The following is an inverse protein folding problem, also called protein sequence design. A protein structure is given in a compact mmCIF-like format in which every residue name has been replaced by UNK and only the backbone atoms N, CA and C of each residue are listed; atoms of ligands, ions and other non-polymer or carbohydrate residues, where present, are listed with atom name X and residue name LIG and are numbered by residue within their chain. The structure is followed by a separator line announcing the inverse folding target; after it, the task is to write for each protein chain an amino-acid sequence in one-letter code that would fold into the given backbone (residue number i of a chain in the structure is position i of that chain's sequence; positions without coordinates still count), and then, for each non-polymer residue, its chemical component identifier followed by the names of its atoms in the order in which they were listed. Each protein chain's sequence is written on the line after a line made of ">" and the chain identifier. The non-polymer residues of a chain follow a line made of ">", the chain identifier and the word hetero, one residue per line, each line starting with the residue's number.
data_IF_930487300259
#
_entry.id   IF_930487300259
#
_cell.length_a   1.000
_cell.length_b   1.000
_cell.length_c   1.000
_cell.angle_alpha   90.00
_cell.angle_beta   90.00
_cell.angle_gamma   90.00
#
_symmetry.space_group_name_H-M   'P 1'
#
loop_
_entity.id
_entity.type
_entity.pdbx_description
1 polymer ?
#
# COMPACT_ATOMS: atom_id res chain seq x y z
N UNK A 1 28.02 -27.74 11.52
CA UNK A 1 27.32 -26.58 12.29
C UNK A 1 27.16 -25.62 11.75
N UNK A 2 26.03 -24.95 11.73
CA UNK A 2 25.58 -23.40 11.28
C UNK A 2 24.65 -23.43 12.26
N UNK A 3 25.04 -21.92 13.19
CA UNK A 3 24.75 -21.46 14.16
C UNK A 3 23.50 -20.99 13.52
N UNK A 4 22.37 -21.36 14.55
CA UNK A 4 21.33 -20.83 14.46
C UNK A 4 21.12 -19.10 14.53
N UNK A 5 21.60 -18.22 13.30
CA UNK A 5 21.90 -17.05 14.32
C UNK A 5 20.25 -16.17 14.34
N UNK A 6 20.37 -16.53 15.58
CA UNK A 6 19.13 -15.86 16.27
C UNK A 6 18.80 -14.35 15.31
N UNK A 7 17.39 -14.20 14.91
CA UNK A 7 17.11 -13.00 14.59
C UNK A 7 17.54 -11.95 14.97
N UNK A 8 18.09 -11.02 14.13
CA UNK A 8 18.73 -9.23 14.72
C UNK A 8 17.24 -8.81 15.01
N UNK A 9 17.22 -8.24 16.33
CA UNK A 9 16.25 -7.22 17.01
C UNK A 9 16.50 -5.48 16.02
N UNK A 10 15.35 -5.44 15.65
CA UNK A 10 14.81 -4.29 15.35
C UNK A 10 15.86 -2.82 16.30
N UNK A 11 16.44 -2.28 16.16
CA UNK A 11 16.98 -1.21 16.70
C UNK A 11 16.25 -0.08 16.29
N UNK A 12 15.79 0.68 17.50
CA UNK A 12 15.40 2.22 17.23
C UNK A 12 15.57 2.68 15.95
N UNK A 13 17.09 3.20 15.68
CA UNK A 13 17.83 3.36 14.36
C UNK A 13 17.40 2.86 13.28
N UNK A 14 16.72 1.81 13.42
CA UNK A 14 16.04 0.85 11.94
C UNK A 14 14.51 1.09 11.76
N UNK A 15 13.73 1.51 13.30
CA UNK A 15 12.76 1.80 12.92
C UNK A 15 12.46 3.31 11.97
N UNK A 16 13.68 4.17 12.86
CA UNK A 16 13.55 5.86 12.12
C UNK A 16 14.07 5.93 10.85
N UNK A 17 14.55 4.33 10.31
CA UNK A 17 14.96 4.16 8.81
C UNK A 17 13.75 3.66 7.80
N UNK A 18 12.93 2.80 8.56
CA UNK A 18 11.39 2.62 8.23
C UNK A 18 10.41 3.95 8.18
N UNK A 19 10.31 4.32 9.01
CA UNK A 19 9.75 6.03 9.09
C UNK A 19 10.46 6.84 8.05
N UNK A 20 11.74 6.98 7.37
CA UNK A 20 12.16 7.86 6.32
C UNK A 20 11.55 7.09 5.03
N UNK A 21 11.67 6.03 5.21
CA UNK A 21 11.15 5.08 3.84
C UNK A 21 9.63 5.50 3.56
N UNK A 22 9.02 5.27 4.64
CA UNK A 22 7.21 5.42 4.97
C UNK A 22 7.07 6.93 4.32
N UNK A 23 7.87 7.96 4.80
CA UNK A 23 8.01 9.55 4.37
C UNK A 23 8.47 9.61 2.65
N UNK A 24 9.54 8.65 2.13
CA UNK A 24 10.08 8.39 0.93
C UNK A 24 8.61 8.23 -0.45
N UNK A 25 8.00 7.37 0.06
CA UNK A 25 6.36 6.36 -0.25
C UNK A 25 5.70 7.25 -0.67
N UNK A 26 5.54 8.27 0.29
CA UNK A 26 4.50 9.29 -0.20
C UNK A 26 4.45 10.62 -0.45
N UNK A 27 5.65 11.37 -0.31
CA UNK A 27 6.02 12.90 -0.56
C UNK A 27 6.00 12.92 -1.33
N UNK A 28 6.04 12.77 -2.71
CA UNK A 28 5.38 13.31 -4.10
C UNK A 28 4.47 13.39 -4.17
N UNK A 29 2.83 12.84 -3.61
CA UNK A 29 2.07 12.91 -3.97
C UNK A 29 1.34 14.31 -2.61
N UNK A 30 2.17 13.81 -1.55
CA UNK A 30 1.58 14.82 -0.81
C UNK A 30 2.19 16.16 -1.34
N UNK A 31 3.35 16.24 -1.46
CA UNK A 31 3.57 17.42 -2.06
C UNK A 31 2.59 18.68 -3.42
N UNK A 32 2.00 17.15 -3.56
CA UNK A 32 1.25 17.89 -5.07
C UNK A 32 -0.06 18.08 -4.36
N UNK A 33 -0.39 17.74 -3.31
CA UNK A 33 -2.12 17.83 -2.73
C UNK A 33 -1.61 19.06 -2.13
N UNK A 34 -0.36 19.32 -1.16
CA UNK A 34 -0.12 20.54 -0.32
C UNK A 34 -0.02 21.55 -1.41
N UNK A 35 0.34 21.86 -2.50
CA UNK A 35 0.68 22.61 -3.27
C UNK A 35 -0.67 22.92 -4.41
N UNK A 36 -2.25 22.50 -4.18
CA UNK A 36 -2.93 22.28 -5.15
C UNK A 36 -3.63 23.91 -5.01
N UNK A 37 -3.28 24.86 -4.51
CA UNK A 37 -3.39 26.14 -4.37
C UNK A 37 -2.64 27.00 -5.51
N UNK A 38 -1.38 26.32 -5.34
CA UNK A 38 -0.49 26.67 -6.80
C UNK A 38 -0.98 26.60 -8.46
N UNK A 39 -1.22 25.44 -8.47
CA UNK A 39 -2.03 24.76 -9.65
C UNK A 39 -3.17 25.55 -9.96
N UNK A 40 -4.28 25.84 -9.07
CA UNK A 40 -5.07 26.60 -8.98
C UNK A 40 -4.91 28.27 -9.87
N UNK A 41 -3.65 28.37 -9.41
CA UNK A 41 -3.29 29.68 -10.01
C UNK A 41 -2.69 29.92 -11.06
N UNK A 42 -2.35 28.65 -11.37
CA UNK A 42 -1.38 28.52 -12.94
C UNK A 42 -2.48 27.79 -14.24
N UNK A 43 -2.97 26.92 -13.80
CA UNK A 43 -3.84 26.33 -14.25
C UNK A 43 -4.97 25.91 -13.84
N UNK A 44 -6.22 26.70 -14.01
CA UNK A 44 -7.32 26.40 -13.06
C UNK A 44 -8.02 25.98 -13.86
N UNK A 45 -8.24 25.93 -15.25
CA UNK A 45 -8.43 25.18 -16.34
C UNK A 45 -8.82 23.47 -15.92
N UNK A 46 -7.45 22.69 -15.97
CA UNK A 46 -7.84 21.65 -15.20
C UNK A 46 -8.33 20.85 -14.27
N UNK A 47 -9.16 22.11 -13.28
CA UNK A 47 -9.33 22.06 -12.41
C UNK A 47 -8.91 21.11 -11.00
N UNK A 48 -6.81 21.56 -10.52
CA UNK A 48 -6.17 21.02 -10.07
C UNK A 48 -7.20 19.80 -8.76
N UNK A 49 -7.59 20.37 -8.05
CA UNK A 49 -8.51 20.02 -6.60
C UNK A 49 -9.10 18.74 -6.66
N UNK A 50 -9.50 18.25 -7.85
CA UNK A 50 -10.23 17.06 -8.41
C UNK A 50 -9.48 16.36 -9.34
N UNK A 51 -8.59 16.78 -10.62
CA UNK A 51 -8.42 15.97 -11.66
C UNK A 51 -6.41 15.67 -11.51
N UNK A 52 -5.72 16.53 -10.14
CA UNK A 52 -4.71 15.52 -9.80
C UNK A 52 -4.63 14.40 -9.22
N UNK A 53 -5.49 13.91 -8.47
CA UNK A 53 -5.74 12.29 -7.53
C UNK A 53 -6.03 11.45 -9.25
N UNK A 54 -6.92 11.87 -10.14
CA UNK A 54 -7.07 10.77 -11.38
C UNK A 54 -5.78 11.16 -12.56
N UNK A 55 -5.09 11.80 -12.46
CA UNK A 55 -4.38 12.11 -13.68
C UNK A 55 -2.67 11.51 -12.66
N UNK A 56 -3.13 11.00 -11.40
CA UNK A 56 -1.58 10.32 -10.62
C UNK A 56 -1.91 9.15 -11.00
N UNK A 57 -3.39 8.46 -10.19
CA UNK A 57 -3.66 7.49 -9.88
C UNK A 57 -3.91 6.24 -11.08
N UNK A 58 -4.68 6.38 -12.11
CA UNK A 58 -5.06 6.24 -13.04
C UNK A 58 -3.53 5.52 -13.97
N UNK A 59 -2.36 5.98 -14.06
CA UNK A 59 -1.36 4.87 -14.44
C UNK A 59 -0.83 4.55 -13.42
N UNK A 60 -0.82 5.12 -11.99
CA UNK A 60 -0.23 4.13 -10.84
C UNK A 60 -0.80 2.47 -11.13
N UNK A 61 -2.34 2.70 -10.97
CA UNK A 61 -3.08 1.14 -11.06
C UNK A 61 -2.51 0.39 -12.80
N UNK A 62 -2.25 0.82 -13.84
CA UNK A 62 -1.99 -0.20 -14.62
C UNK A 62 -0.18 -0.56 -14.47
N UNK A 63 0.46 0.50 -13.86
CA UNK A 63 1.65 0.44 -13.70
C UNK A 63 2.28 -1.00 -12.27
N UNK A 64 1.28 -0.87 -11.45
CA UNK A 64 1.19 -1.93 -10.39
C UNK A 64 0.68 -3.34 -10.37
N UNK A 65 -0.36 -2.80 -11.31
CA UNK A 65 -1.16 -4.13 -11.96
C UNK A 65 0.42 -5.22 -12.68
N UNK A 66 0.83 -4.05 -13.76
CA UNK A 66 2.11 -5.02 -14.49
C UNK A 66 3.01 -5.42 -13.40
N UNK A 67 3.27 -4.58 -12.51
CA UNK A 67 4.53 -4.89 -11.68
C UNK A 67 3.57 -6.38 -10.93
N UNK A 68 2.91 -6.20 -10.09
CA UNK A 68 2.19 -7.89 -9.74
C UNK A 68 1.88 -8.79 -10.36
N UNK A 69 1.70 -8.78 -11.90
CA UNK A 69 1.37 -9.75 -12.87
C UNK A 69 2.91 -10.44 -13.21
N UNK A 70 4.11 -9.77 -13.34
CA UNK A 70 5.10 -9.88 -13.92
C UNK A 70 5.90 -9.51 -12.81
N UNK A 71 6.43 -10.19 -11.80
CA UNK A 71 6.48 -10.02 -10.92
C UNK A 71 8.65 -9.59 -10.33
N UNK A 72 8.95 -9.96 -12.05
CA UNK A 72 10.52 -10.42 -12.02
C UNK A 72 10.71 -8.90 -12.87
N UNK A 73 9.91 -7.99 -13.03
CA UNK A 73 9.96 -7.13 -14.31
C UNK A 73 11.29 -5.94 -13.79
N UNK A 74 11.17 -5.39 -12.83
CA UNK A 74 12.03 -4.56 -12.13
C UNK A 74 12.84 -5.13 -10.82
N UNK A 75 14.17 -5.64 -10.52
CA UNK A 75 14.05 -5.80 -9.08
C UNK A 75 14.32 -4.95 -7.85
N UNK A 76 13.54 -5.48 -7.30
CA UNK A 76 13.13 -4.21 -6.01
C UNK A 76 14.20 -3.32 -5.24
N UNK A 77 15.28 -3.18 -5.82
CA UNK A 77 16.72 -2.04 -5.48
C UNK A 77 16.66 -1.12 -6.11
N UNK A 78 16.25 -1.73 -7.63
CA UNK A 78 16.27 -1.04 -8.55
C UNK A 78 15.07 -0.64 -8.59
N UNK A 79 13.78 -0.50 -9.07
CA UNK A 79 12.62 -0.01 -8.50
C UNK A 79 12.35 0.92 -7.47
N UNK A 80 12.84 0.38 -6.37
CA UNK A 80 13.35 1.32 -4.93
C UNK A 80 13.87 3.18 -5.43
N UNK A 81 15.24 2.94 -6.16
CA UNK A 81 16.17 3.94 -6.60
C UNK A 81 15.18 4.65 -7.79
N UNK A 82 14.76 3.88 -8.53
CA UNK A 82 14.32 4.88 -9.70
C UNK A 82 13.03 5.82 -9.33
N UNK A 83 11.96 5.27 -8.32
CA UNK A 83 11.14 5.45 -7.76
C UNK A 83 11.14 6.65 -6.78
N UNK A 84 12.19 6.87 -6.13
CA UNK A 84 12.80 7.84 -6.09
C UNK A 84 13.39 9.36 -6.46
N UNK A 85 14.29 8.88 -7.24
CA UNK A 85 15.28 9.41 -8.07
C UNK A 85 13.90 10.32 -8.79
N UNK A 86 13.24 9.62 -9.60
CA UNK A 86 12.23 10.06 -10.62
C UNK A 86 10.53 11.02 -9.58
N UNK A 87 10.97 10.87 -8.52
CA UNK A 87 10.19 11.68 -7.70
C UNK A 87 10.83 12.77 -7.61
N UNK A 88 11.73 13.04 -7.25
CA UNK A 88 12.73 14.13 -6.82
C UNK A 88 12.88 14.84 -8.11
N UNK A 89 12.93 14.33 -9.02
CA UNK A 89 12.88 14.99 -10.88
C UNK A 89 11.82 15.61 -10.99
N UNK A 90 10.43 14.97 -10.61
CA UNK A 90 9.23 15.37 -11.12
C UNK A 90 8.68 16.56 -10.12
N UNK A 91 8.97 16.74 -8.76
CA UNK A 91 8.65 17.66 -8.26
C UNK A 91 9.47 18.89 -8.20
N UNK A 92 10.64 18.86 -9.21
CA UNK A 92 11.45 20.13 -10.07
C UNK A 92 10.87 20.27 -11.34
N UNK A 93 10.66 19.37 -12.13
CA UNK A 93 10.39 19.30 -13.21
C UNK A 93 9.04 20.32 -13.54
N UNK A 94 7.89 19.59 -12.61
CA UNK A 94 6.47 20.38 -12.82
C UNK A 94 6.24 21.63 -12.49
N UNK A 95 6.80 22.08 -11.17
CA UNK A 95 6.47 23.64 -11.32
C UNK A 95 7.23 24.62 -12.00
N UNK A 96 8.23 23.78 -12.42
CA UNK A 96 9.19 24.96 -13.19
C UNK A 96 8.88 25.05 -14.56
N UNK A 97 7.94 24.16 -14.95
CA UNK A 97 7.62 23.77 -16.30
C UNK A 97 5.99 25.08 -16.32
N UNK A 98 5.04 24.41 -15.31
CA UNK A 98 3.94 25.23 -15.00
C UNK A 98 4.43 26.51 -14.59
N UNK A 99 5.58 27.16 -14.28
CA UNK A 99 5.49 28.37 -14.14
C UNK A 99 6.03 29.54 -15.25
N UNK A 100 7.19 28.83 -15.95
CA UNK A 100 7.35 29.09 -17.70
C UNK A 100 6.65 29.67 -18.49
N UNK A 101 5.89 28.52 -18.44
CA UNK A 101 4.57 28.96 -19.42
C UNK A 101 3.82 30.12 -19.16
N UNK A 102 2.47 30.14 -19.84
CA UNK A 102 1.87 31.91 -19.53
C UNK A 102 0.77 30.83 -18.71
N UNK A 103 0.06 31.45 -18.11
CA UNK A 103 -1.25 30.87 -17.08
C UNK A 103 -1.98 30.55 -18.23
N UNK A 104 -2.95 29.42 -17.90
CA UNK A 104 -3.87 28.58 -18.14
C UNK A 104 -3.47 28.29 -19.61
N UNK A 105 -2.45 27.95 -20.50
CA UNK A 105 -2.12 28.10 -21.74
C UNK A 105 -2.63 26.54 -22.03
N UNK A 106 -2.91 26.35 -23.26
CA UNK A 106 -2.95 24.79 -23.65
C UNK A 106 -2.03 24.21 -23.64
N UNK A 107 -0.36 24.84 -23.94
CA UNK A 107 0.47 24.00 -23.57
C UNK A 107 1.28 23.61 -22.08
N UNK A 108 0.73 24.74 -21.36
CA UNK A 108 0.96 24.95 -19.66
C UNK A 108 -0.13 23.77 -19.25
N UNK A 109 -1.75 23.55 -19.33
CA UNK A 109 -2.38 22.35 -19.22
C UNK A 109 -2.02 21.23 -19.65
N UNK A 110 -1.51 20.81 -21.16
CA UNK A 110 -1.15 19.52 -21.40
C UNK A 110 0.05 19.03 -20.91
N UNK A 111 1.18 20.06 -20.52
CA UNK A 111 2.41 19.40 -20.14
C UNK A 111 2.52 19.47 -18.69
N UNK A 112 1.47 19.96 -17.64
CA UNK A 112 1.27 19.74 -16.20
C UNK A 112 0.70 18.25 -16.19
N UNK A 113 -0.73 18.31 -17.09
CA UNK A 113 -1.22 16.36 -16.40
C UNK A 113 -0.49 15.58 -17.34
N UNK A 114 0.70 15.87 -18.35
CA UNK A 114 1.59 14.80 -19.00
C UNK A 114 2.57 14.48 -17.14
N UNK A 115 3.05 15.42 -17.03
CA UNK A 115 3.95 14.86 -16.11
C UNK A 115 3.54 15.10 -14.62
N UNK A 116 2.03 14.70 -14.28
CA UNK A 116 1.43 14.40 -12.94
C UNK A 116 1.30 12.81 -13.30
N UNK A 117 0.74 12.45 -15.02
CA UNK A 117 0.74 11.24 -15.02
C UNK A 117 2.31 10.33 -15.26
N UNK A 118 3.05 11.00 -15.70
CA UNK A 118 4.16 10.55 -15.59
C UNK A 118 4.56 10.19 -14.13
N UNK A 119 4.55 11.42 -13.04
CA UNK A 119 4.55 10.75 -11.30
C UNK A 119 3.84 9.52 -10.86
N UNK A 120 2.81 9.62 -11.65
CA UNK A 120 1.82 8.59 -11.42
C UNK A 120 2.76 6.62 -11.61
N UNK A 121 3.53 6.56 -12.68
CA UNK A 121 4.47 5.89 -13.24
C UNK A 121 5.07 5.49 -12.28
N UNK A 122 5.88 6.64 -11.67
CA UNK A 122 7.02 6.78 -10.69
C UNK A 122 6.53 6.53 -9.24
N UNK A 123 5.50 6.95 -8.84
CA UNK A 123 4.80 6.56 -7.36
C UNK A 123 4.22 5.48 -7.11
N UNK A 124 4.26 4.48 -8.33
CA UNK A 124 3.90 3.03 -8.12
C UNK A 124 5.06 2.15 -8.13
N UNK A 125 6.06 2.94 -8.50
CA UNK A 125 7.55 2.08 -8.32
C UNK A 125 7.69 2.31 -6.78
N UNK A 126 7.85 3.53 -6.25
CA UNK A 126 8.17 4.04 -4.87
C UNK A 126 7.21 2.87 -4.10
N UNK A 127 5.60 3.65 -3.88
CA UNK A 127 5.17 3.23 -2.99
C UNK A 127 5.00 1.76 -3.40
N UNK A 128 5.06 0.85 -4.14
CA UNK A 128 4.30 -0.76 -4.41
C UNK A 128 5.38 -1.50 -4.04
N UNK A 129 7.12 -0.97 -4.17
CA UNK A 129 8.07 -1.28 -4.09
C UNK A 129 8.48 -0.92 -2.27
N UNK A 130 8.23 0.16 -1.53
CA UNK A 130 8.47 0.17 -0.41
C UNK A 130 7.43 -0.70 0.29
N UNK A 131 5.95 -1.21 -0.18
CA UNK A 131 5.08 -1.77 0.87
C UNK A 131 5.68 -3.54 0.30
N UNK A 132 6.01 -3.92 -0.96
CA UNK A 132 6.74 -5.18 -1.34
C UNK A 132 8.08 -5.69 -0.26
N UNK A 133 8.98 -4.72 -0.19
CA UNK A 133 9.38 -4.16 1.06
C UNK A 133 10.07 -5.12 2.13
N UNK A 134 8.67 -4.11 2.75
CA UNK A 134 8.62 -3.58 4.40
C UNK A 134 7.96 -5.08 4.86
N UNK A 135 6.93 -6.16 4.23
CA UNK A 135 6.25 -7.15 4.45
C UNK A 135 7.27 -8.46 4.64
N UNK A 136 8.83 -8.22 4.15
CA UNK A 136 9.95 -9.13 4.49
C UNK A 136 10.29 -9.00 6.37
N UNK A 137 10.11 -7.68 6.48
CA UNK A 137 10.19 -7.52 8.10
C UNK A 137 9.23 -7.41 9.07
N UNK A 138 9.24 -7.56 10.47
CA UNK A 138 8.43 -7.97 11.17
C UNK A 138 7.43 -6.57 11.71
N UNK A 139 6.46 -6.95 12.51
CA UNK A 139 5.15 -6.14 12.11
C UNK A 139 5.70 -4.35 12.71
N UNK A 140 6.52 -4.18 13.68
CA UNK A 140 6.97 -3.04 13.98
C UNK A 140 7.58 -2.33 12.95
N UNK A 141 7.93 -2.59 11.72
CA UNK A 141 8.58 -2.20 10.70
C UNK A 141 7.60 -1.32 10.14
N UNK A 142 6.86 -2.80 9.81
CA UNK A 142 5.38 -1.94 8.85
C UNK A 142 4.44 -1.14 9.41
N UNK A 143 4.52 -0.64 10.93
CA UNK A 143 4.28 -0.13 11.24
C UNK A 143 4.56 1.35 11.19
N UNK A 144 6.39 1.44 11.31
CA UNK A 144 7.41 2.56 11.55
C UNK A 144 7.57 2.85 9.72
N UNK A 145 7.01 2.21 8.76
CA UNK A 145 6.84 2.30 7.25
C UNK A 145 5.77 3.68 7.24
N UNK A 146 4.37 2.71 7.69
CA UNK A 146 3.05 3.20 7.58
C UNK A 146 2.66 4.60 8.67
N UNK A 147 3.79 4.76 9.66
CA UNK A 147 3.84 5.85 10.43
C UNK A 147 4.44 7.36 9.57
N UNK A 148 5.50 6.56 9.16
CA UNK A 148 6.28 7.62 8.26
C UNK A 148 5.19 8.07 6.92
N UNK A 149 4.68 7.31 6.12
CA UNK A 149 3.53 7.81 5.25
C UNK A 149 2.44 8.85 5.98
N UNK A 150 2.72 9.04 7.18
CA UNK A 150 1.18 9.73 7.86
C UNK A 150 2.36 11.45 8.32
N UNK A 151 3.64 10.72 8.61
CA UNK A 151 4.50 12.27 8.81
C UNK A 151 5.25 12.73 7.38
N UNK A 152 5.16 12.46 6.52
CA UNK A 152 4.81 13.23 4.90
C UNK A 152 3.64 14.27 5.31
N UNK A 153 2.87 13.73 5.31
CA UNK A 153 1.92 14.68 5.42
C UNK A 153 2.21 15.92 6.06
N UNK A 154 2.32 15.67 7.46
CA UNK A 154 2.49 16.66 8.37
C UNK A 154 3.20 17.46 8.17
N UNK A 155 4.81 16.83 7.76
CA UNK A 155 6.04 17.47 7.19
C UNK A 155 5.42 18.56 6.03
N UNK A 156 4.83 18.41 4.77
CA UNK A 156 4.35 19.14 3.63
C UNK A 156 3.74 19.83 4.17
N UNK A 157 2.80 19.93 5.40
CA UNK A 157 2.10 21.15 5.63
C UNK A 157 2.41 21.79 6.54
N UNK A 158 3.29 21.59 7.66
CA UNK A 158 4.46 22.67 8.55
C UNK A 158 5.09 23.38 7.81
N UNK A 159 5.47 22.96 6.63
CA UNK A 159 6.64 23.21 5.52
C UNK A 159 5.95 24.28 4.81
N UNK A 160 4.58 24.30 4.22
CA UNK A 160 3.74 25.09 3.84
C UNK A 160 3.30 26.28 4.91
N UNK A 161 2.58 25.90 6.12
CA UNK A 161 2.49 27.28 6.92
C UNK A 161 3.71 27.95 7.33
N UNK A 162 4.98 27.32 7.12
CA UNK A 162 5.92 28.13 7.44
C UNK A 162 6.22 29.13 6.06
N UNK A 163 6.08 28.38 5.12
CA UNK A 163 6.05 29.32 3.50
C UNK A 163 5.22 30.26 3.23
N UNK A 164 3.86 30.34 3.62
CA UNK A 164 2.83 30.98 3.90
C UNK A 164 2.88 32.20 4.90
N UNK A 165 3.48 31.84 5.92
CA UNK A 165 4.27 32.90 6.88
C UNK A 165 4.89 33.90 6.55
N UNK A 166 6.09 33.31 5.97
CA UNK A 166 7.05 34.14 5.75
C UNK A 166 7.32 34.67 4.31
N UNK A 167 6.57 34.28 3.53
CA UNK A 167 6.41 34.95 1.96
C UNK A 167 4.94 35.72 1.71
N UNK A 168 4.77 36.56 2.44
CA UNK A 168 3.55 37.35 2.19
C UNK A 168 3.36 37.72 0.90
N UNK A 169 1.85 38.04 0.57
CA UNK A 169 1.42 38.40 -0.73
C UNK A 169 0.75 37.28 -1.69
N UNK A 170 -0.48 37.59 -2.37
CA UNK A 170 -0.54 36.96 -3.50
C UNK A 170 -0.62 37.32 -5.23
N UNK A 171 0.77 38.64 -5.00
CA UNK A 171 1.07 38.71 -6.73
C UNK A 171 2.00 37.00 -6.82
N UNK A 172 2.03 37.35 -8.83
CA UNK A 172 2.64 35.96 -9.38
C UNK A 172 3.83 35.70 -8.43
N UNK A 173 5.17 37.24 -8.14
CA UNK A 173 6.36 36.68 -7.67
C UNK A 173 6.50 35.95 -6.30
N UNK A 174 4.94 36.44 -5.62
CA UNK A 174 4.99 35.42 -4.40
C UNK A 174 4.96 34.46 -3.95
N UNK A 175 4.13 33.94 -4.64
CA UNK A 175 3.54 32.45 -5.39
C UNK A 175 4.48 31.37 -5.86
N UNK A 176 5.62 32.18 -6.88
CA UNK A 176 6.30 31.23 -7.40
C UNK A 176 7.21 31.23 -6.83
N UNK A 177 8.08 32.11 -5.49
CA UNK A 177 9.33 32.08 -4.71
C UNK A 177 8.46 30.94 -3.49
N UNK A 178 6.84 31.26 -3.28
CA UNK A 178 6.47 30.18 -2.32
C UNK A 178 6.71 28.54 -2.73
N UNK A 179 6.32 28.62 -3.86
CA UNK A 179 6.27 27.11 -4.55
C UNK A 179 7.89 26.89 -4.83
N UNK A 180 8.78 27.55 -4.97
CA UNK A 180 9.95 27.10 -5.47
C UNK A 180 10.86 26.29 -3.74
N UNK A 181 10.64 27.63 -3.12
CA UNK A 181 10.86 26.95 -1.06
C UNK A 181 10.31 25.78 -1.54
N UNK A 182 9.09 25.82 -1.41
CA UNK A 182 8.42 24.11 -0.47
C UNK A 182 8.58 22.98 -1.49
N UNK A 183 8.60 23.12 -2.91
CA UNK A 183 9.41 21.89 -3.50
C UNK A 183 10.68 21.96 -3.47
N UNK A 184 11.15 22.75 -3.63
CA UNK A 184 13.30 22.47 -3.38
C UNK A 184 13.25 21.92 -1.64
N UNK A 185 12.80 22.11 -1.08
CA UNK A 185 12.49 21.79 0.46
C UNK A 185 12.16 20.21 0.42
N UNK A 186 11.07 19.76 -0.12
CA UNK A 186 10.59 18.60 -0.51
C UNK A 186 11.47 17.75 -1.23
N UNK A 187 12.47 17.75 -2.54
CA UNK A 187 13.48 17.20 -3.28
C UNK A 187 14.20 16.92 -2.08
N UNK A 188 14.70 17.65 -1.34
CA UNK A 188 16.17 17.87 -0.44
C UNK A 188 15.53 16.77 0.43
N UNK A 189 14.63 16.81 1.19
CA UNK A 189 14.38 15.41 1.72
C UNK A 189 13.90 14.09 1.35
N UNK A 190 13.67 14.08 0.10
CA UNK A 190 13.60 12.49 -0.98
C UNK A 190 15.08 12.38 -1.10
N UNK A 191 16.13 13.25 -1.04
CA UNK A 191 17.55 13.12 -1.24
C UNK A 191 18.20 12.39 -0.17
N UNK A 192 17.89 13.12 0.97
CA UNK A 192 17.89 12.42 2.36
C UNK A 192 17.50 10.92 2.41
N UNK A 193 16.09 10.79 2.17
CA UNK A 193 15.55 9.21 2.27
C UNK A 193 16.80 8.47 0.93
N UNK A 194 16.80 8.72 -0.31
CA UNK A 194 17.69 7.82 -1.20
C UNK A 194 19.29 7.67 -0.51
N UNK A 195 19.67 8.89 -0.07
CA UNK A 195 21.08 8.48 0.73
C UNK A 195 20.84 6.99 2.05
N UNK A 196 19.92 7.16 2.76
CA UNK A 196 19.31 5.97 4.00
C UNK A 196 18.85 4.94 2.88
N UNK A 197 18.22 4.76 1.82
CA UNK A 197 18.25 3.88 1.32
C UNK A 197 19.41 2.91 0.57
N UNK A 198 20.22 3.62 0.46
CA UNK A 198 21.33 3.06 -0.23
C UNK A 198 22.54 2.43 0.86
N UNK A 199 22.56 3.11 1.99
CA UNK A 199 23.17 2.70 3.26
C UNK A 199 22.17 1.69 3.96
N UNK A 200 21.06 1.34 3.90
CA UNK A 200 20.21 0.40 4.07
C UNK A 200 20.72 -0.79 3.67
N UNK A 201 20.70 -1.17 2.30
CA UNK A 201 20.73 -2.32 1.94
C UNK A 201 22.46 -3.13 2.07
N UNK A 202 23.27 -2.31 2.57
CA UNK A 202 24.05 -2.48 3.29
C UNK A 202 24.44 -3.03 4.69
N UNK A 203 23.49 -2.87 5.32
CA UNK A 203 23.55 -2.72 6.66
C UNK A 203 22.83 -4.64 6.95
N UNK A 204 23.44 -5.47 8.10
CA UNK A 204 23.48 -6.90 8.11
C UNK A 204 21.85 -7.26 8.01
N UNK A 205 21.14 -6.15 9.00
CA UNK A 205 20.05 -6.20 9.35
C UNK A 205 18.96 -6.31 8.11
N UNK A 206 19.13 -5.83 7.32
CA UNK A 206 18.01 -5.80 6.11
C UNK A 206 18.65 -7.08 5.15
N UNK A 207 20.15 -7.94 4.97
CA UNK A 207 20.43 -8.40 4.39
C UNK A 207 19.84 -10.22 5.42
N UNK A 208 20.10 -10.06 6.43
CA UNK A 208 19.80 -11.26 7.17
C UNK A 208 18.04 -11.27 6.54
N UNK A 209 17.00 -10.38 6.80
CA UNK A 209 15.38 -10.59 6.11
C UNK A 209 15.65 -10.94 4.77
N UNK A 210 16.24 -9.91 4.05
CA UNK A 210 16.19 -10.42 2.35
C UNK A 210 16.77 -11.29 2.20
N UNK A 211 17.91 -12.02 2.48
CA UNK A 211 18.30 -13.19 2.20
C UNK A 211 17.74 -14.43 2.49
N UNK A 212 17.37 -13.99 3.80
CA UNK A 212 16.13 -15.39 4.53
C UNK A 212 15.20 -15.21 3.66
N UNK A 213 14.36 -14.35 2.87
CA UNK A 213 13.75 -14.74 1.80
C UNK A 213 13.46 -15.53 0.47
N UNK A 214 15.05 -15.10 0.33
CA UNK A 214 15.60 -15.57 -0.86
C UNK A 214 15.91 -17.44 -1.02
N UNK A 215 16.84 -17.28 0.56
CA UNK A 215 17.09 -19.00 0.70
C UNK A 215 15.60 -20.10 1.06
N UNK A 216 14.81 -19.31 1.00
CA UNK A 216 13.00 -19.94 1.09
C UNK A 216 12.62 -19.88 -0.19
N UNK A 217 13.11 -19.06 -1.21
CA UNK A 217 12.51 -19.34 -2.85
C UNK A 217 13.49 -20.45 -3.51
N UNK A 218 14.78 -20.87 -2.84
CA UNK A 218 15.61 -21.50 -3.44
C UNK A 218 15.52 -22.94 -2.81
N UNK A 219 15.08 -23.37 -1.68
CA UNK A 219 15.60 -24.63 -1.16
C UNK A 219 13.71 -24.64 -0.19
N UNK A 220 12.85 -25.03 -1.11
CA UNK A 220 11.27 -25.31 -0.15
C UNK A 220 11.35 -26.74 0.71
N UNK A 221 12.40 -27.63 1.00
CA UNK A 221 12.82 -28.98 1.33
C UNK A 221 12.24 -28.21 2.80
N UNK A 222 13.51 -27.49 3.53
CA UNK A 222 13.55 -27.27 4.74
C UNK A 222 12.64 -26.27 5.37
N UNK A 223 11.46 -26.37 5.45
CA UNK A 223 10.17 -25.84 6.18
C UNK A 223 10.08 -26.93 7.95
N UNK A 224 10.95 -27.10 8.63
CA UNK A 224 10.96 -26.80 9.42
C UNK A 224 9.40 -26.29 10.40
N UNK A 225 8.12 -27.26 10.19
CA UNK A 225 6.88 -27.06 11.16
C UNK A 225 7.24 -26.87 12.68
N UNK A 226 6.80 -26.11 13.36
CA UNK A 226 6.96 -25.50 14.78
C UNK A 226 6.53 -27.17 15.16
N UNK A 227 6.80 -27.45 16.44
CA UNK A 227 6.69 -28.53 16.72
C UNK A 227 5.13 -28.92 17.24
N UNK A 228 4.14 -27.70 17.54
CA UNK A 228 3.27 -27.53 17.96
C UNK A 228 1.87 -28.32 16.84
N UNK A 229 2.23 -28.19 15.27
CA UNK A 229 1.13 -28.44 14.33
C UNK A 229 1.39 -29.70 13.83
N UNK A 230 2.45 -30.37 14.20
CA UNK A 230 2.40 -31.53 14.69
C UNK A 230 1.49 -32.53 15.61
N UNK A 231 1.53 -32.49 16.50
CA UNK A 231 0.34 -32.66 17.87
C UNK A 231 -1.21 -32.50 17.20
N UNK A 232 -1.47 -31.42 17.06
CA UNK A 232 -2.79 -31.14 16.16
C UNK A 232 -3.57 -32.06 14.39
N UNK A 233 -2.16 -32.40 14.11
CA UNK A 233 -2.35 -33.17 12.77
C UNK A 233 -2.51 -34.88 13.06
N UNK A 234 -1.50 -35.33 14.15
CA UNK A 234 -1.50 -36.55 14.64
C UNK A 234 -3.55 -36.91 15.63
N UNK A 235 -3.64 -35.80 16.06
CA UNK A 235 -4.65 -35.83 16.82
C UNK A 235 -6.11 -35.37 15.98
N UNK A 236 -6.49 -35.14 14.99
CA UNK A 236 -7.29 -35.20 13.83
C UNK A 236 -7.12 -36.49 12.98
N UNK A 237 -5.94 -36.94 12.88
CA UNK A 237 -6.00 -37.96 12.20
C UNK A 237 -6.51 -39.09 13.13
N UNK A 238 -6.27 -39.05 13.92
CA UNK A 238 -6.41 -40.04 15.54
C UNK A 238 -8.31 -40.23 15.11
N UNK A 239 -8.74 -39.21 15.05
CA UNK A 239 -10.03 -38.70 15.57
C UNK A 239 -11.17 -39.62 14.00
N UNK A 240 -10.75 -38.81 13.19
CA UNK A 240 -10.88 -39.07 11.28
C UNK A 240 -10.77 -40.63 11.37
N UNK A 241 -9.82 -41.16 11.53
CA UNK A 241 -9.89 -42.89 11.59
C UNK A 241 -11.17 -43.66 12.50
N UNK A 242 -11.07 -43.10 14.02
CA UNK A 242 -12.00 -43.28 14.68
C UNK A 242 -13.66 -43.14 14.67
N UNK A 243 -13.41 -42.38 13.01
CA UNK A 243 -15.19 -41.72 12.91
C UNK A 243 -15.31 -43.13 11.68
N UNK A 244 -14.74 -43.50 11.23
CA UNK A 244 -14.72 -44.64 9.40
C UNK A 244 -14.76 -46.04 10.75
N UNK A 245 -14.55 -46.30 11.66
CA UNK A 245 -14.96 -47.58 12.42
C UNK A 245 -15.93 -48.26 12.85
N UNK A 246 -17.08 -47.18 13.20
CA UNK A 246 -17.94 -46.49 13.58
C UNK A 246 -19.21 -47.28 12.38
N UNK A 247 -18.75 -46.76 11.25
CA UNK A 247 -19.91 -47.30 10.54
C UNK A 247 -19.96 -48.62 9.57
N UNK A 248 -19.05 -49.10 10.06
CA UNK A 248 -18.55 -50.87 9.22
C UNK A 248 -19.88 -51.96 10.26
N UNK A 249 -20.12 -51.61 11.14
CA UNK A 249 -20.86 -52.91 11.56
C UNK A 249 -22.41 -52.92 11.45
N UNK A 250 -22.85 -53.12 10.11
CA UNK A 250 -23.95 -54.03 9.70
C UNK A 250 -24.15 -54.32 8.63
N UNK A 251 -23.61 -55.49 8.54
CA UNK A 251 -24.25 -56.55 7.42
C UNK A 251 -23.29 -57.76 6.81
N UNK A 252 -23.75 -58.74 7.26
CA UNK A 252 -22.96 -60.01 7.07
C UNK A 252 -24.55 -61.03 6.44
N UNK A 253 -24.52 -61.92 4.92
CA UNK A 253 -23.83 -63.08 5.48
C UNK A 253 -23.63 -63.45 3.91
N UNK A 254 -22.38 -64.52 4.30
CA UNK A 254 -22.31 -65.92 3.62
C UNK A 254 -21.63 -66.06 2.16
N UNK A 255 -20.73 -66.49 2.02
CA UNK A 255 -20.60 -67.97 1.32
C UNK A 255 -18.89 -68.22 1.19
N UNK A 256 -18.18 -69.38 1.73
CA UNK A 256 -17.83 -70.39 1.71
C UNK A 256 -16.73 -70.84 0.32
N UNK A 257 -15.52 -70.93 1.01
CA UNK A 257 -14.44 -72.03 0.52
C UNK A 257 -14.19 -72.11 -0.69
N UNK A 258 -12.36 -72.33 -0.66
CA UNK A 258 -11.76 -73.26 -0.83
C UNK A 258 -10.28 -73.27 -0.74
N UNK A 259 -9.85 -73.39 -0.15
CA UNK A 259 -8.21 -74.33 -0.23
C UNK A 259 -7.44 -74.37 -1.19
N UNK A 260 -5.93 -74.03 -1.89
CA UNK A 260 -5.42 -75.34 -2.08
C UNK A 260 -3.73 -74.73 -1.97
N UNK A 261 -2.83 -74.78 -1.56
CA UNK A 261 -1.05 -75.28 -0.90
C UNK A 261 -1.12 -75.69 -2.19
N UNK A 262 0.76 -75.14 -2.59
CA UNK A 262 1.76 -75.31 -2.63
C UNK A 262 2.89 -74.62 -3.45
N UNK A 263 4.09 -74.63 -2.35
CA UNK A 263 5.03 -75.23 -2.42
C UNK A 263 5.95 -75.14 -3.63
N UNK A 264 7.07 -74.36 -4.13
CA UNK A 264 8.64 -75.41 -4.18
C UNK A 264 9.49 -74.31 -4.10
N UNK A 265 10.77 -74.03 -3.41
CA UNK A 265 11.98 -73.36 -3.84
C UNK A 265 12.42 -73.50 -5.00
N UNK A 266 13.52 -73.13 -5.87
CA UNK A 266 14.86 -72.98 -5.92
C UNK A 266 15.24 -71.78 -6.35
N UNK A 267 16.68 -71.47 -6.23
CA UNK A 267 17.78 -71.50 -6.66
C UNK A 267 17.97 -70.44 -8.14
N UNK A 268 19.08 -69.19 -7.20
CA UNK A 268 20.13 -68.85 -8.07
C UNK A 268 20.56 -68.14 -9.02
N UNK A 269 21.21 -66.74 -9.17
CA UNK A 269 22.38 -66.35 -10.37
C UNK A 269 21.86 -65.96 -11.85
N UNK A 270 21.44 -64.96 -11.59
CA UNK A 270 22.61 -63.73 -12.54
C UNK A 270 22.54 -62.80 -12.49
N UNK A 271 23.64 -62.17 -12.64
CA UNK A 271 24.41 -60.67 -12.21
C UNK A 271 24.21 -60.12 -14.01
N UNK A 272 24.13 -58.51 -13.61
CA UNK A 272 24.27 -57.55 -14.62
C UNK A 272 23.10 -57.62 -15.73
N UNK A 273 22.22 -56.07 -14.89
CA UNK A 273 22.80 -55.04 -16.16
C UNK A 273 22.03 -53.84 -15.67
N UNK A 274 22.72 -53.14 -14.71
CA UNK A 274 21.50 -51.88 -14.70
C UNK A 274 22.25 -50.56 -15.89
N UNK A 275 21.36 -50.57 -16.43
CA UNK A 275 21.47 -49.72 -17.73
C UNK A 275 21.16 -48.29 -16.80
N UNK A 276 21.95 -47.39 -16.48
CA UNK A 276 21.96 -45.67 -15.73
C UNK A 276 20.97 -45.16 -17.08
N UNK A 277 19.96 -44.71 -16.88
CA UNK A 277 19.32 -44.01 -17.67
C UNK A 277 19.50 -42.57 -17.64
N UNK A 278 20.77 -42.12 -18.26
CA UNK A 278 20.48 -40.96 -18.24
C UNK A 278 19.85 -39.85 -18.97
N UNK A 279 19.27 -40.06 -17.63
CA UNK A 279 17.86 -38.38 -18.04
C UNK A 279 18.02 -37.30 -18.94
N UNK A 280 17.62 -36.87 -20.06
CA UNK A 280 18.38 -35.65 -20.79
C UNK A 280 18.19 -34.34 -20.06
N UNK A 281 19.43 -33.39 -19.93
CA UNK A 281 19.38 -32.78 -19.15
C UNK A 281 18.66 -31.36 -19.76
N UNK A 282 17.70 -31.48 -20.86
CA UNK A 282 16.56 -30.95 -21.37
C UNK A 282 15.53 -31.15 -20.19
N UNK A 283 15.03 -32.03 -20.03
CA UNK A 283 13.85 -32.81 -19.42
C UNK A 283 14.12 -31.77 -17.41
N UNK A 284 15.30 -32.20 -17.31
CA UNK A 284 15.84 -31.48 -15.99
C UNK A 284 15.62 -29.73 -15.77
N UNK A 285 15.94 -29.34 -16.78
CA UNK A 285 15.60 -27.89 -17.23
C UNK A 285 14.10 -27.11 -17.13
N UNK A 286 13.08 -28.19 -17.86
CA UNK A 286 11.90 -27.82 -17.42
C UNK A 286 11.07 -28.04 -16.83
N UNK A 287 11.57 -29.42 -15.98
CA UNK A 287 11.23 -29.27 -14.68
C UNK A 287 11.55 -28.19 -13.67
N UNK A 288 13.04 -28.26 -13.82
CA UNK A 288 13.33 -27.13 -12.67
C UNK A 288 12.44 -25.28 -12.87
N UNK A 289 12.33 -25.62 -14.67
CA UNK A 289 11.72 -24.24 -14.66
C UNK A 289 9.89 -24.49 -14.48
N UNK A 290 9.32 -25.48 -14.58
CA UNK A 290 8.25 -25.79 -13.67
C UNK A 290 8.11 -25.79 -12.12
N UNK A 291 9.69 -26.12 -11.43
CA UNK A 291 9.61 -26.05 -10.43
C UNK A 291 9.53 -24.79 -9.44
N UNK A 292 10.02 -24.34 -10.40
CA UNK A 292 10.41 -22.58 -10.31
C UNK A 292 8.78 -21.62 -10.58
N UNK A 293 8.26 -21.82 -11.50
CA UNK A 293 6.69 -21.44 -11.90
C UNK A 293 6.26 -22.00 -10.37
N UNK A 294 6.09 -23.08 -10.17
CA UNK A 294 5.24 -23.46 -8.43
C UNK A 294 5.71 -22.06 -7.63
N UNK A 295 6.98 -21.89 -7.66
CA UNK A 295 7.37 -20.68 -6.25
C UNK A 295 6.30 -19.81 -5.98
N UNK A 296 5.68 -19.54 -7.71
CA UNK A 296 4.89 -17.56 -7.37
C UNK A 296 3.39 -17.75 -7.19
N UNK A 297 2.71 -17.51 -6.70
CA UNK A 297 1.47 -17.70 -6.42
C UNK A 297 1.02 -16.64 -7.74
N UNK A 298 0.03 -17.30 -8.27
CA UNK A 298 -0.78 -15.98 -9.66
C UNK A 298 -1.52 -15.14 -8.96
N UNK A 299 -1.93 -14.25 -9.39
CA UNK A 299 -2.68 -12.65 -9.02
C UNK A 299 -4.09 -13.99 -8.91
N UNK A 300 -5.08 -14.77 -9.06
CA UNK A 300 -5.92 -15.11 -8.91
C UNK A 300 -6.22 -16.05 -7.05
N UNK A 301 -5.05 -16.49 -7.54
CA UNK A 301 -4.31 -17.29 -5.84
C UNK A 301 -3.85 -16.59 -4.72
N UNK A 302 -3.24 -15.10 -5.04
CA UNK A 302 -2.70 -14.33 -4.39
C UNK A 302 -4.57 -13.40 -3.70
N UNK A 303 -5.37 -13.19 -4.54
CA UNK A 303 -6.74 -12.71 -4.39
C UNK A 303 -7.42 -13.43 -3.78
N UNK A 304 -7.57 -14.87 -3.77
CA UNK A 304 -7.91 -15.68 -3.41
C UNK A 304 -7.99 -15.52 -1.89
N UNK A 305 -6.43 -15.50 -1.56
CA UNK A 305 -6.00 -15.57 0.31
C UNK A 305 -6.54 -14.35 0.64
N UNK A 306 -6.19 -13.21 -0.17
CA UNK A 306 -6.11 -11.75 0.65
C UNK A 306 -7.40 -11.16 0.77
N UNK A 307 -8.52 -11.77 -0.61
CA UNK A 307 -9.80 -10.48 -0.94
C UNK A 307 -10.16 -10.00 -0.10
N UNK A 308 -10.37 -10.28 1.01
CA UNK A 308 -11.19 -9.73 2.31
C UNK A 308 -9.99 -8.35 2.95
N UNK A 309 -8.74 -8.65 2.87
CA UNK A 309 -8.26 -6.98 2.95
C UNK A 309 -7.71 -6.30 2.07
N UNK A 310 -7.30 -6.70 0.97
CA UNK A 310 -8.05 -5.90 -0.62
C UNK A 310 -9.21 -5.39 -0.15
N UNK A 311 -10.10 -5.59 -0.40
CA UNK A 311 -11.28 -4.82 -0.28
C UNK A 311 -12.22 -4.15 0.82
N UNK A 312 -11.32 -4.26 2.06
CA UNK A 312 -11.42 -3.61 2.91
C UNK A 312 -10.31 -1.94 2.74
N UNK A 313 -9.29 -2.41 2.05
CA UNK A 313 -8.29 -1.49 1.81
C UNK A 313 -8.73 -0.43 0.78
N UNK A 314 -9.52 -1.10 -0.29
CA UNK A 314 -9.81 -0.21 -0.89
C UNK A 314 -11.00 0.34 -0.44
N UNK A 315 -12.53 0.04 -0.06
CA UNK A 315 -12.78 0.58 0.50
C UNK A 315 -12.86 2.08 1.07
N UNK A 316 -11.79 1.66 2.42
CA UNK A 316 -11.36 2.75 3.17
C UNK A 316 -10.73 3.89 2.53
N UNK A 317 -10.01 3.68 1.66
CA UNK A 317 -9.54 4.72 0.41
C UNK A 317 -10.41 5.12 -0.26
N UNK A 318 -11.47 4.22 -1.19
CA UNK A 318 -12.66 4.99 -1.53
C UNK A 318 -13.27 5.70 -0.69
N UNK A 319 -13.57 5.67 0.38
CA UNK A 319 -14.60 6.74 1.12
C UNK A 319 -13.55 7.93 1.66
N UNK A 320 -12.19 7.78 1.64
CA UNK A 320 -11.26 8.78 2.19
C UNK A 320 -11.41 10.00 0.90
N UNK A 321 -11.38 9.13 -0.89
CA UNK A 321 -10.75 9.66 -1.67
C UNK A 321 -12.33 10.72 -2.52
N UNK A 322 -13.48 10.20 -2.12
CA UNK A 322 -14.85 10.89 -2.28
C UNK A 322 -14.95 11.91 -1.60
N UNK A 323 -14.00 12.10 -0.58
CA UNK A 323 -13.90 13.29 0.39
C UNK A 323 -13.12 14.28 0.29
N UNK A 324 -11.97 13.49 0.27
CA UNK A 324 -10.76 14.25 0.71
C UNK A 324 -10.05 14.08 -0.84
N UNK A 325 -9.42 15.22 -1.20
CA UNK A 325 -9.11 16.59 -0.48
C UNK A 325 -10.60 17.21 -0.98
N UNK A 326 -11.31 17.14 -2.42
CA UNK A 326 -12.38 17.70 -2.56
C UNK A 326 -13.48 18.64 -2.03
N UNK A 327 -14.53 17.60 -1.32
CA UNK A 327 -15.25 17.90 -0.29
C UNK A 327 -14.80 18.22 1.16
N UNK A 328 -14.00 18.61 1.40
CA UNK A 328 -13.40 18.96 2.58
C UNK A 328 -12.24 20.39 2.42
N UNK A 329 -11.49 20.55 1.46
CA UNK A 329 -10.50 21.31 1.03
C UNK A 329 -11.49 22.97 1.02
N UNK A 330 -12.67 22.31 0.53
CA UNK A 330 -13.20 23.51 -0.53
C UNK A 330 -14.52 24.20 0.54
N UNK A 331 -14.38 23.77 1.69
CA UNK A 331 -15.12 24.11 3.21
C UNK A 331 -14.35 25.57 3.89
N UNK A 332 -15.09 26.20 4.48
CA UNK A 332 -14.78 27.73 5.37
C UNK A 332 -14.10 27.15 6.51
N UNK A 333 -13.34 27.25 6.72
CA UNK A 333 -12.76 27.38 8.46
C UNK A 333 -12.57 28.27 9.08
N UNK A 334 -13.82 28.85 10.20
CA UNK A 334 -13.47 30.44 10.95
C UNK A 334 -14.10 31.37 9.71
N UNK A 335 -12.72 32.22 9.82
CA UNK A 335 -12.83 33.49 9.03
C UNK A 335 -11.18 33.42 8.39
N UNK A 336 -10.81 32.25 8.00
CA UNK A 336 -9.15 32.29 7.48
C UNK A 336 -9.99 32.48 5.85
N UNK A 337 -8.63 32.57 5.25
CA UNK A 337 -9.20 32.67 3.76
C UNK A 337 -8.55 30.86 3.40
N UNK A 338 -8.96 30.88 1.99
CA UNK A 338 -8.91 29.77 1.84
C UNK A 338 -7.46 29.16 1.73
N UNK A 339 -6.19 29.40 1.52
CA UNK A 339 -5.02 29.04 1.55
C UNK A 339 -4.82 28.75 3.24
N UNK A 340 -5.16 29.27 3.88
CA UNK A 340 -4.94 28.43 5.88
C UNK A 340 -5.78 27.45 5.87
N UNK A 341 -7.63 27.85 5.26
CA UNK A 341 -8.60 26.63 5.97
C UNK A 341 -8.19 25.58 4.99
N UNK A 342 -7.65 25.54 4.00
CA UNK A 342 -7.28 24.21 3.09
C UNK A 342 -6.36 23.60 3.92
N UNK A 343 -5.34 24.34 4.15
CA UNK A 343 -3.80 24.07 5.07
C UNK A 343 -4.79 23.04 6.32
N UNK A 344 -4.98 23.77 7.05
CA UNK A 344 -5.55 24.00 8.32
C UNK A 344 -6.35 21.90 8.26
N UNK A 345 -7.10 22.52 7.13
CA UNK A 345 -7.98 20.66 7.25
C UNK A 345 -7.25 19.79 6.81
N UNK A 346 -6.50 19.65 5.62
CA UNK A 346 -5.10 19.04 5.51
C UNK A 346 -4.91 18.21 6.64
N UNK A 347 -4.30 19.45 7.34
CA UNK A 347 -3.02 19.26 8.47
C UNK A 347 -3.77 18.72 9.64
N UNK A 348 -5.24 18.90 9.85
CA UNK A 348 -5.92 17.83 10.41
C UNK A 348 -6.07 15.95 10.11
N UNK A 349 -6.52 16.42 8.88
CA UNK A 349 -6.33 14.74 8.79
C UNK A 349 -5.41 14.09 8.86
N UNK A 350 -3.87 14.72 7.72
CA UNK A 350 -2.96 14.09 7.99
C UNK A 350 -2.24 13.72 9.54
N UNK A 351 -2.42 14.47 10.47
CA UNK A 351 -2.32 14.23 11.73
C UNK A 351 -3.21 13.28 12.35
N UNK A 352 -4.31 13.02 12.06
CA UNK A 352 -5.06 11.99 13.13
C UNK A 352 -5.01 10.72 11.89
N UNK A 353 -4.94 10.76 10.68
CA UNK A 353 -4.01 9.33 10.04
C UNK A 353 -2.69 9.37 10.83
N UNK A 354 -1.93 9.79 10.63
CA UNK A 354 -0.57 9.77 11.53
C UNK A 354 -0.52 9.24 13.15
N UNK A 355 -1.96 9.60 13.24
CA UNK A 355 -1.91 8.61 15.10
C UNK A 355 -2.92 7.62 15.00
N UNK A 356 -3.98 7.63 13.63
CA UNK A 356 -4.59 6.30 13.76
C UNK A 356 -3.23 5.42 13.56
N UNK A 357 -2.43 5.51 12.59
CA UNK A 357 -1.26 4.59 12.20
C UNK A 357 -0.66 4.17 13.03
N UNK A 358 -0.01 5.25 14.28
CA UNK A 358 0.76 4.46 15.31
C UNK A 358 -0.32 3.62 16.60
N UNK A 359 -1.39 4.08 16.97
CA UNK A 359 -2.15 3.42 17.28
C UNK A 359 -2.46 1.72 17.38
N UNK A 360 -2.09 1.45 16.30
CA UNK A 360 -2.69 0.18 15.80
C UNK A 360 -1.79 -0.89 16.57
N UNK A 361 0.21 -0.53 16.75
CA UNK A 361 0.54 -0.73 17.76
C UNK A 361 0.32 -0.82 19.24
N UNK A 362 -1.03 -0.55 19.91
CA UNK A 362 -1.45 -0.72 21.14
C UNK A 362 -2.45 -1.33 21.26
N UNK A 363 -2.82 -2.12 20.36
CA UNK A 363 -4.00 -3.31 20.71
C UNK A 363 -3.94 -4.16 19.21
N UNK A 364 -4.33 -5.58 19.46
CA UNK A 364 -4.09 -7.00 19.14
C UNK A 364 -5.08 -6.77 17.90
N UNK A 365 -4.28 -6.37 16.56
CA UNK A 365 -4.69 -6.54 15.06
C UNK A 365 -5.58 -7.86 14.44
N UNK A 366 -6.88 -7.44 14.76
CA UNK A 366 -8.37 -8.27 13.68
C UNK A 366 -8.69 -7.68 12.63
N UNK A 367 -9.52 -8.77 11.22
CA UNK A 367 -10.17 -8.57 10.63
C UNK A 367 -11.40 -7.80 11.16
N UNK A 368 -12.20 -8.55 11.83
CA UNK A 368 -13.04 -8.27 12.39
C UNK A 368 -13.37 -6.83 12.45
N UNK A 369 -12.28 -6.33 13.50
CA UNK A 369 -12.35 -4.26 13.82
C UNK A 369 -11.96 -3.58 12.57
N UNK A 370 -11.55 -4.09 11.89
CA UNK A 370 -10.51 -3.42 10.50
C UNK A 370 -11.86 -3.33 9.60
N UNK A 371 -12.72 -4.40 9.25
CA UNK A 371 -14.87 -4.76 9.09
C UNK A 371 -15.20 -3.46 9.50
N UNK A 372 -15.19 -2.91 10.79
CA UNK A 372 -16.53 -2.40 11.63
C UNK A 372 -15.93 -0.89 11.00
N UNK A 373 -14.40 -0.89 11.30
CA UNK A 373 -13.87 0.41 10.89
C UNK A 373 -14.21 0.84 9.52
N UNK A 374 -13.74 0.38 8.57
CA UNK A 374 -14.24 0.25 7.44
C UNK A 374 -15.60 0.75 7.01
N UNK A 375 -16.49 -0.16 7.20
CA UNK A 375 -17.80 0.13 7.09
C UNK A 375 -18.50 1.59 8.00
N UNK A 376 -18.10 1.81 9.04
CA UNK A 376 -18.57 3.06 9.66
C UNK A 376 -18.12 4.18 9.07
N UNK A 377 -16.69 3.82 8.35
CA UNK A 377 -16.42 5.29 7.63
C UNK A 377 -17.85 5.69 6.37
N UNK A 378 -18.35 5.03 6.06
CA UNK A 378 -19.58 5.48 5.12
C UNK A 378 -20.14 6.29 5.66
N UNK A 379 -20.64 6.23 7.15
CA UNK A 379 -21.47 7.35 7.78
C UNK A 379 -20.93 8.85 7.23
N UNK A 380 -19.29 8.79 7.28
CA UNK A 380 -18.84 9.85 7.34
C UNK A 380 -18.96 10.81 5.99
N UNK A 381 -19.67 10.07 5.09
CA UNK A 381 -19.60 10.59 3.33
C UNK A 381 -20.88 11.98 3.75
N UNK A 382 -22.06 11.17 4.15
CA UNK A 382 -23.60 11.28 4.31
C UNK A 382 -22.88 12.95 5.25
N UNK A 383 -21.82 12.69 6.71
CA UNK A 383 -22.22 14.06 7.59
C UNK A 383 -21.18 15.76 6.62
N UNK A 384 -20.31 14.92 6.23
CA UNK A 384 -19.65 16.19 5.64
C UNK A 384 -19.51 16.43 4.40
N UNK A 385 -20.32 15.57 3.50
CA UNK A 385 -21.74 16.58 1.90
C UNK A 385 -22.77 17.14 2.66
N UNK A 386 -23.34 16.97 3.85
CA UNK A 386 -24.46 17.37 4.78
C UNK A 386 -23.65 18.48 5.33
N UNK A 387 -22.44 18.87 5.98
CA UNK A 387 -22.00 19.71 6.70
C UNK A 387 -21.49 21.02 5.23
N UNK A 388 -20.97 20.29 4.13
CA UNK A 388 -20.73 21.65 2.74
C UNK A 388 -22.22 22.37 2.50
N UNK A 389 -23.30 21.42 2.36
CA UNK A 389 -24.38 21.96 2.12
C UNK A 389 -25.21 22.90 2.99
N UNK A 390 -24.77 22.62 4.76
CA UNK A 390 -25.13 23.32 5.37
C UNK A 390 -24.47 24.93 5.26
N UNK A 391 -23.13 25.06 5.26
CA UNK A 391 -21.99 25.73 4.92
C UNK A 391 -22.87 26.90 3.59
N UNK A 392 -22.80 26.37 2.76
CA UNK A 392 -23.41 27.20 1.43
C UNK A 392 -24.52 26.96 0.69
N UNK A 393 -24.88 26.45 1.43
CA UNK A 393 -26.91 26.20 0.64
C UNK A 393 -27.35 26.89 1.85
N UNK A 394 -27.50 26.38 3.27
CA UNK A 394 -28.38 27.29 4.34
C UNK A 394 -27.76 27.79 4.97
N UNK A 395 -27.16 28.29 4.72
CA UNK A 395 -26.03 29.49 5.47
C UNK A 395 -26.01 29.42 7.10
N UNK A 396 -25.30 28.23 7.55
CA UNK A 396 -25.23 27.99 8.65
C UNK A 396 -23.99 28.68 9.05
N UNK A 397 -24.01 28.99 10.76
CA UNK A 397 -23.04 29.59 11.53
C UNK A 397 -21.34 29.41 11.08
N UNK A 398 -20.89 30.04 10.40
CA UNK A 398 -19.50 29.39 10.17
C UNK A 398 -18.63 28.53 11.78
N UNK A 399 -18.95 29.19 12.33
CA UNK A 399 -18.06 28.34 13.49
C UNK A 399 -18.30 26.95 13.96
N UNK A 400 -19.99 27.03 13.33
CA UNK A 400 -20.57 25.53 13.70
C UNK A 400 -19.84 24.58 13.09
N UNK A 401 -19.98 25.41 11.88
CA UNK A 401 -19.81 24.30 10.47
C UNK A 401 -18.61 24.31 10.40
N UNK A 402 -17.42 24.97 10.97
CA UNK A 402 -15.88 24.80 10.90
C UNK A 402 -15.32 23.89 12.30
N UNK A 403 -16.20 23.68 13.09
CA UNK A 403 -15.82 22.87 14.41
C UNK A 403 -16.38 21.42 13.78
N UNK A 404 -17.50 21.68 12.96
CA UNK A 404 -18.08 20.15 12.46
C UNK A 404 -16.97 19.83 11.70
N UNK A 405 -16.88 20.61 10.46
CA UNK A 405 -15.71 19.71 9.62
C UNK A 405 -14.09 19.39 9.69
N UNK A 406 -13.84 19.94 11.05
CA UNK A 406 -12.75 19.30 11.61
C UNK A 406 -12.52 18.36 12.52
N UNK A 407 -13.92 17.73 13.16
CA UNK A 407 -14.45 16.99 13.64
C UNK A 407 -14.11 16.06 12.79
N UNK A 408 -15.25 15.82 11.42
CA UNK A 408 -15.74 14.97 10.75
C UNK A 408 -13.94 14.74 9.59
N UNK A 409 -13.27 15.46 9.73
CA UNK A 409 -11.57 15.48 8.65
C UNK A 409 -11.17 14.96 10.21
N UNK A 410 -10.89 14.54 11.01
CA UNK A 410 -10.42 13.91 12.44
C UNK A 410 -10.52 12.60 12.37
N UNK A 411 -11.93 12.33 12.52
CA UNK A 411 -11.83 10.42 12.44
C UNK A 411 -12.09 10.73 11.14
N UNK A 412 -12.12 11.06 10.17
CA UNK A 412 -11.70 10.78 8.91
C UNK A 412 -10.05 10.29 8.48
N UNK A 413 -9.06 11.05 9.16
CA UNK A 413 -7.76 10.81 9.18
C UNK A 413 -7.82 9.24 10.06
N UNK A 414 -8.15 9.66 11.25
CA UNK A 414 -7.71 8.61 12.38
C UNK A 414 -8.38 6.56 12.37
N UNK A 415 -9.35 6.95 11.74
CA UNK A 415 -9.89 5.67 10.99
C UNK A 415 -9.12 5.56 9.79
N UNK A 416 -8.67 5.82 9.00
CA UNK A 416 -8.08 5.78 7.69
C UNK A 416 -6.42 5.20 7.91
N UNK A 417 -5.98 5.65 8.95
CA UNK A 417 -4.79 5.76 9.78
C UNK A 417 -4.32 3.84 10.29
N UNK A 418 -5.44 3.61 11.17
CA UNK A 418 -5.93 2.43 11.64
C UNK A 418 -6.28 1.30 10.36
N UNK A 419 -7.21 1.97 9.94
CA UNK A 419 -7.57 0.80 8.70
C UNK A 419 -6.35 0.21 7.40
N UNK A 420 -5.60 1.01 6.86
CA UNK A 420 -4.73 1.16 5.71
C UNK A 420 -3.50 0.02 7.11
N UNK A 421 -3.32 0.74 8.10
CA UNK A 421 -2.31 -0.06 8.82
C UNK A 421 -2.71 -1.22 9.21
N UNK A 422 -3.85 -1.76 9.58
CA UNK A 422 -4.35 -3.07 9.96
C UNK A 422 -4.55 -3.98 8.83
N UNK A 423 -4.57 -3.83 7.48
CA UNK A 423 -4.61 -4.76 6.40
C UNK A 423 -2.88 -4.67 6.07
N UNK A 424 -2.06 -3.96 6.00
CA UNK A 424 -0.64 -4.27 5.69
C UNK A 424 0.19 -5.15 7.01
N UNK A 425 -0.23 -4.78 7.93
CA UNK A 425 -0.02 -5.88 8.95
C UNK A 425 -0.70 -7.10 8.83
N UNK A 426 -2.09 -7.21 8.83
CA UNK A 426 -2.21 -8.50 8.62
C UNK A 426 -2.04 -9.40 7.39
N UNK A 427 -1.84 -8.50 6.77
CA UNK A 427 -1.84 -9.38 5.17
C UNK A 427 -0.54 -10.35 5.17
N UNK A 428 0.48 -10.27 5.76
CA UNK A 428 1.67 -11.11 6.09
C UNK A 428 1.31 -12.48 6.74
N UNK A 429 0.32 -12.56 7.56
CA UNK A 429 0.01 -13.96 8.44
C UNK A 429 -1.11 -14.67 7.67
N UNK A 430 -1.96 -14.00 6.83
CA UNK A 430 -2.49 -14.55 5.30
C UNK A 430 -1.28 -15.65 4.51
N UNK A 431 -0.36 -15.44 3.99
CA UNK A 431 0.15 -16.11 2.96
C UNK A 431 1.52 -16.72 3.81
N UNK A 432 2.32 -18.04 2.88
CA UNK A 432 3.26 -18.86 3.55
C UNK A 432 4.83 -17.09 3.10
N UNK A 433 5.42 -17.39 4.08
CA UNK A 433 6.93 -16.11 4.13
C UNK A 433 7.49 -15.78 2.77
N UNK A 434 7.51 -17.05 1.91
CA UNK A 434 8.40 -16.22 0.24
C UNK A 434 7.12 -15.72 -0.37
N UNK A 435 6.07 -15.23 0.13
CA UNK A 435 4.62 -14.78 -0.41
C UNK A 435 4.18 -13.12 0.10
N UNK A 436 5.33 -12.92 1.08
CA UNK A 436 4.87 -11.66 1.61
C UNK A 436 5.15 -10.64 1.06
N UNK A 437 6.16 -10.89 0.44
CA UNK A 437 6.34 -9.33 -0.55
C UNK A 437 5.27 -9.07 -1.72
N UNK A 438 4.74 -10.36 -2.31
CA UNK A 438 3.28 -10.16 -2.89
C UNK A 438 2.13 -9.62 -2.25
N UNK A 439 1.66 -10.31 -0.98
CA UNK A 439 0.60 -9.68 -0.35
C UNK A 439 0.61 -7.96 0.06
N UNK A 440 1.85 -7.64 0.27
CA UNK A 440 1.99 -5.91 0.73
C UNK A 440 1.98 -5.72 -0.94
N UNK A 441 2.44 -5.74 -2.12
CA UNK A 441 1.76 -5.46 -2.88
C UNK A 441 1.00 -5.81 -3.81
N UNK A 442 -0.38 -7.04 -3.20
CA UNK A 442 -1.50 -6.58 -3.50
C UNK A 442 -2.70 -5.66 -2.76
N UNK A 443 -2.16 -6.07 -1.21
CA UNK A 443 -2.51 -4.06 -0.73
C UNK A 443 -2.78 -3.16 -1.40
N UNK A 444 -0.84 -2.89 -1.29
CA UNK A 444 -1.15 -1.20 -2.66
C UNK A 444 -1.63 -1.21 -3.66
N UNK A 445 -2.06 -2.44 -4.26
CA UNK A 445 -2.21 -2.22 -5.32
C UNK A 445 -4.38 -2.07 -5.32
N UNK A 446 -5.06 -2.84 -4.16
CA UNK A 446 -6.25 -2.43 -3.99
C UNK A 446 -6.58 -1.40 -3.27
N UNK A 447 -5.48 -0.76 -3.01
CA UNK A 447 -5.35 0.67 -1.58
C UNK A 447 -5.52 1.87 -3.11
N UNK A 448 -4.59 1.60 -4.25
CA UNK A 448 -4.78 2.57 -5.13
C UNK A 448 -5.77 2.49 -5.96
N UNK A 449 -6.75 1.02 -6.46
CA UNK A 449 -7.65 1.02 -6.71
C UNK A 449 -8.88 2.27 -6.01
N UNK A 450 -8.33 1.82 -4.72
CA UNK A 450 -9.71 2.44 -3.76
C UNK A 450 -9.76 4.19 -3.98
N UNK A 451 -8.25 4.75 -4.36
CA UNK A 451 -8.10 6.38 -4.66
C UNK A 451 -8.67 6.64 -5.35
N UNK A 452 -8.38 5.64 -6.82
CA UNK A 452 -8.97 5.93 -8.25
C UNK A 452 -10.57 5.75 -8.06
N UNK A 453 -11.41 4.89 -7.74
CA UNK A 453 -13.01 4.95 -7.51
C UNK A 453 -12.90 5.98 -6.47
N UNK A 454 -12.67 6.32 -5.81
CA UNK A 454 -13.39 7.95 -4.55
C UNK A 454 -12.84 8.77 -5.41
N UNK A 455 -11.50 9.02 -6.66
CA UNK A 455 -11.52 9.93 -6.92
C UNK A 455 -12.83 10.31 -8.35
N UNK A 456 -13.03 9.18 -8.64
CA UNK A 456 -14.26 9.52 -9.61
C UNK A 456 -15.33 9.09 -9.29
N UNK A 457 -16.05 9.61 -7.79
CA UNK A 457 -16.82 9.51 -7.19
C UNK A 457 -16.64 11.61 -6.98
N UNK A 458 -15.57 11.32 -6.65
CA UNK A 458 -15.54 13.01 -6.57
C UNK A 458 -15.50 13.47 -7.11
N UNK A 459 -15.22 13.72 -8.61
CA UNK A 459 -15.62 14.12 -9.81
C UNK A 459 -16.93 14.11 -9.99
N UNK A 460 -18.02 12.69 -9.82
CA UNK A 460 -19.41 12.88 -10.06
C UNK A 460 -20.17 14.02 -8.96
N UNK A 461 -19.59 14.21 -7.24
CA UNK A 461 -19.87 15.34 -6.50
C UNK A 461 -19.70 16.61 -6.86
N UNK A 462 -18.95 16.37 -7.25
CA UNK A 462 -18.33 18.49 -7.82
C UNK A 462 -19.60 18.41 -9.23
N UNK A 463 -19.70 17.27 -9.86
CA UNK A 463 -20.83 17.79 -11.14
C UNK A 463 -22.09 18.56 -10.78
N UNK A 464 -22.44 17.74 -9.39
CA UNK A 464 -23.86 17.55 -9.01
C UNK A 464 -23.90 18.74 -8.16
N UNK A 465 -22.62 19.15 -7.39
CA UNK A 465 -22.68 20.24 -6.36
C UNK A 465 -22.32 21.56 -7.60
N UNK A 466 -21.86 21.86 -8.44
CA UNK A 466 -21.40 22.74 -9.17
C UNK A 466 -22.54 22.99 -9.88
N UNK A 467 -23.77 22.76 -10.37
CA UNK A 467 -25.10 22.69 -10.60
C UNK A 467 -25.94 23.61 -9.65
N UNK A 468 -25.76 23.23 -8.93
CA UNK A 468 -26.44 23.38 -7.59
C UNK A 468 -25.77 24.89 -7.24
N UNK A 469 -24.03 25.40 -7.24
CA UNK A 469 -24.04 27.01 -7.16
C UNK A 469 -24.46 27.62 -8.15
N UNK A 470 -24.74 27.05 -9.74
CA UNK A 470 -25.43 28.12 -10.44
C UNK A 470 -26.72 28.37 -10.25
N UNK A 471 -27.30 27.73 -9.92
CA UNK A 471 -29.00 28.31 -9.16
C UNK A 471 -29.16 29.08 -8.62
#
# INVERSE_FOLDING_TARGET
>A
MEQDKTAPKGSIGIRIIFVFFGIASLLGWNALITEIPFFLYFVPGIKPDVSMSFLNYAPNIIFQFALLWKKDLIPLKIQLIIGIVGSIAFLIIIPLFTMLLEIDSFLNRFLTCLFVIMLGFINALCSGGFFSLVTHFPLEMIVSLSTGQGFSGIAMNVIQFIVLASIKGDEKKHIVARAWVFFSVSALILFVCLILLIISFNKEYFRYYLNKSEEKKSNPQNVSFPDNTQNIFHENMKSSVDLNNIQEEQKIPNVTISQNTQTTQNNQTDIMDKTTQVVPVEQSDANIKKLNEKTQLTFCELFRKLWDLDLIVMLVYAVTFTLFPYATINQKVFSLNFNYSSNTIITVYNAFDTIGRFIVELFTPTKRKNIINAFSRIVLVFFIIFNFYCQDGLGWNVNVTSVLILLFTLLLGLTNGIGVTLCFGLAPNEVEDKYKGQAGSSISFFLIIGIFIGSCIAFGTEAIIGTFRKT
#
